data_IF_099482389102
#
_entry.id   IF_099482389102
#
_cell.length_a   1.000
_cell.length_b   1.000
_cell.length_c   1.000
_cell.angle_alpha   90.00
_cell.angle_beta   90.00
_cell.angle_gamma   90.00
#
_symmetry.space_group_name_H-M   'P 1'
#
loop_
_entity.id
_entity.type
_entity.pdbx_description
1 polymer ?
#
# COMPACT_ATOMS: atom_id res chain seq x y z
N UNK A 1 11.73 5.86 8.95
CA UNK A 1 11.75 4.98 7.45
C UNK A 1 10.01 4.14 7.53
N UNK A 2 9.07 4.66 7.06
CA UNK A 2 8.01 3.67 6.91
C UNK A 2 7.97 2.64 5.94
N UNK A 3 8.64 1.85 5.85
CA UNK A 3 9.18 0.83 4.78
C UNK A 3 8.00 -0.82 4.96
N UNK A 4 7.87 -1.40 3.90
CA UNK A 4 6.86 -2.35 3.83
C UNK A 4 7.36 -3.12 5.26
N UNK A 5 8.34 -3.61 5.79
CA UNK A 5 9.14 -4.38 6.94
C UNK A 5 8.43 -3.70 8.48
N UNK A 6 8.09 -2.26 8.43
CA UNK A 6 7.91 -1.94 8.97
C UNK A 6 6.09 -2.10 9.31
N UNK A 7 5.49 -2.55 8.46
CA UNK A 7 3.80 -3.31 8.41
C UNK A 7 4.01 -4.56 8.58
N UNK A 8 5.40 -5.86 8.73
CA UNK A 8 5.71 -6.78 8.57
C UNK A 8 5.49 -7.77 7.94
N UNK A 9 6.05 -7.10 6.62
CA UNK A 9 5.74 -7.75 5.07
C UNK A 9 7.47 -8.11 4.63
N UNK A 10 7.89 -9.28 4.68
CA UNK A 10 9.14 -10.02 4.41
C UNK A 10 10.29 -9.10 3.55
N UNK A 11 9.48 -8.24 2.22
CA UNK A 11 9.62 -8.05 1.36
C UNK A 11 9.55 -6.78 1.16
N UNK A 12 10.64 -5.43 0.87
CA UNK A 12 10.51 -4.20 0.58
C UNK A 12 9.86 -3.50 -0.42
N UNK A 13 9.42 -4.50 -1.36
CA UNK A 13 8.42 -4.28 -2.07
C UNK A 13 6.69 -4.18 -1.76
N UNK A 14 6.39 -3.16 -2.30
CA UNK A 14 5.12 -2.58 -1.81
C UNK A 14 4.57 -2.76 -3.22
N UNK A 15 3.17 -3.99 -2.90
CA UNK A 15 2.75 -4.26 -3.75
C UNK A 15 1.06 -4.09 -3.80
N UNK A 16 0.04 -3.64 -4.79
CA UNK A 16 -0.99 -3.10 -4.64
C UNK A 16 -1.80 -4.23 -3.70
N UNK A 17 -1.63 -5.07 -3.73
CA UNK A 17 -2.87 -5.93 -2.33
C UNK A 17 -2.03 -5.86 -1.07
N UNK A 18 -1.03 -5.25 -0.90
CA UNK A 18 -0.05 -5.02 0.24
C UNK A 18 -0.69 -3.63 0.76
N UNK A 19 -0.47 -2.45 -0.48
CA UNK A 19 -1.07 -1.35 0.57
C UNK A 19 -2.34 -1.27 0.66
N UNK A 20 -3.20 -1.87 0.03
CA UNK A 20 -4.02 -1.99 0.37
C UNK A 20 -4.51 -2.80 2.04
N UNK A 21 -4.09 -3.99 2.27
CA UNK A 21 -4.01 -4.22 3.57
C UNK A 21 -3.28 -3.64 4.46
N UNK A 22 -2.51 -2.86 4.11
CA UNK A 22 -2.07 -1.58 5.18
C UNK A 22 -3.12 -0.69 5.25
N UNK A 23 -4.06 -0.15 4.39
CA UNK A 23 -4.45 1.04 4.81
C UNK A 23 -5.73 0.72 4.97
N UNK A 24 -6.29 -0.70 4.68
CA UNK A 24 -7.36 -1.37 5.78
C UNK A 24 -6.90 -1.60 7.11
N UNK A 25 -6.30 -1.98 7.55
CA UNK A 25 -5.68 -1.86 9.21
C UNK A 25 -5.24 -0.62 9.82
N UNK A 26 -5.07 0.83 9.02
CA UNK A 26 -4.63 1.62 9.50
C UNK A 26 -6.00 2.65 9.74
N UNK A 27 -6.90 2.52 8.65
CA UNK A 27 -7.96 3.36 8.31
C UNK A 27 -9.54 2.77 8.51
N UNK A 28 -9.47 1.54 8.61
CA UNK A 28 -10.73 0.54 8.19
C UNK A 28 -11.05 0.71 6.89
N UNK A 29 -10.35 1.00 6.04
CA UNK A 29 -11.39 1.40 4.87
C UNK A 29 -10.28 0.20 3.49
N UNK A 30 -11.38 -0.44 2.66
CA UNK A 30 -10.67 -1.58 2.13
C UNK A 30 -10.86 -0.87 0.94
N UNK A 31 -10.12 -0.71 0.13
CA UNK A 31 -9.33 -0.16 -0.91
C UNK A 31 -9.45 -1.34 -2.23
N UNK A 32 -10.00 -1.43 -3.23
CA UNK A 32 -9.52 -2.26 -4.37
C UNK A 32 -8.22 -1.87 -4.84
N UNK A 33 -7.53 -3.50 -5.57
CA UNK A 33 -6.06 -2.80 -6.05
C UNK A 33 -6.19 -1.93 -7.24
N UNK A 34 -6.95 -1.52 -7.93
CA UNK A 34 -7.12 -0.05 -9.18
C UNK A 34 -7.12 1.21 -8.61
N UNK A 35 -8.30 1.00 -6.98
CA UNK A 35 -8.14 2.16 -6.12
C UNK A 35 -6.93 2.34 -5.76
N UNK A 36 -5.91 1.68 -4.67
CA UNK A 36 -4.60 1.57 -4.31
C UNK A 36 -3.74 2.07 -5.25
N UNK A 37 -3.30 1.43 -6.71
CA UNK A 37 -2.92 1.87 -7.79
C UNK A 37 -3.13 3.48 -7.80
N UNK A 38 -4.53 3.95 -7.79
CA UNK A 38 -4.78 5.09 -8.62
C UNK A 38 -4.48 6.25 -7.02
N UNK A 39 -4.43 5.03 -6.00
CA UNK A 39 -4.16 6.22 -4.95
C UNK A 39 -2.14 6.79 -5.45
N UNK A 40 -1.69 5.57 -5.70
CA UNK A 40 -0.26 5.42 -5.41
C UNK A 40 0.30 6.50 -6.70
N UNK A 41 -0.48 6.41 -7.65
CA UNK A 41 0.19 7.34 -8.69
C UNK A 41 -0.19 8.59 -8.23
N UNK A 42 -0.83 8.90 -7.90
CA UNK A 42 -1.44 10.34 -6.77
C UNK A 42 -0.56 10.97 -6.07
N UNK A 43 0.22 10.13 -5.39
CA UNK A 43 0.94 10.06 -4.63
C UNK A 43 2.77 10.26 -5.46
N UNK A 44 2.57 10.40 -6.78
CA UNK A 44 3.72 10.20 -7.33
C UNK A 44 4.98 8.89 -7.43
N UNK A 45 4.36 7.98 -7.18
CA UNK A 45 5.19 6.69 -7.68
C UNK A 45 4.52 6.85 -8.73
N UNK A 46 5.79 6.36 -9.62
CA UNK A 46 6.34 5.87 -10.87
C UNK A 46 7.52 4.62 -9.75
N UNK A 47 7.13 3.64 -11.15
CA UNK A 47 7.72 2.39 -11.51
C UNK A 47 9.04 2.84 -10.92
#
# INVERSE_FOLDING_TARGET
MQGPRAHGYATDLWTCPRVGAVIRRLFGIEYSDCHVWKLLRKMGWTR
#
